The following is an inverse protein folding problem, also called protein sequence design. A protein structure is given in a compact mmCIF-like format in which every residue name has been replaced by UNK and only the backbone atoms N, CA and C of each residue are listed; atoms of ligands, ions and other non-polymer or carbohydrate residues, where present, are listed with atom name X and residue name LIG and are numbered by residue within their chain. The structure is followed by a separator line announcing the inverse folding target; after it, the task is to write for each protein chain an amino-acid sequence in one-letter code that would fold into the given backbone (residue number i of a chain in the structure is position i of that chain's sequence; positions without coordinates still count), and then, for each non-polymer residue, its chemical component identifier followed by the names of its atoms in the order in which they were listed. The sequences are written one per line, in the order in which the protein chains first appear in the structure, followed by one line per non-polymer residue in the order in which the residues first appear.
data_IF_848963497703
#
_entry.id   IF_848963497703
#
_cell.length_a   1.000
_cell.length_b   1.000
_cell.length_c   1.000
_cell.angle_alpha   90.00
_cell.angle_beta   90.00
_cell.angle_gamma   90.00
#
_symmetry.space_group_name_H-M   'P 1'
#
loop_
_entity.id
_entity.type
_entity.pdbx_description
1 polymer ?
#
# COMPACT_ATOMS: atom_id res chain seq x y z
N UNK A 1 8.25 3.73 2.58
CA UNK A 1 9.08 4.52 1.61
C UNK A 1 8.03 5.12 0.40
N UNK A 2 7.73 6.36 -0.14
CA UNK A 2 7.13 6.44 -0.97
C UNK A 2 7.71 6.46 -2.60
N UNK A 3 8.98 6.56 -2.57
CA UNK A 3 9.65 6.08 -3.61
C UNK A 3 9.03 5.08 -4.25
N UNK A 4 9.23 4.10 -3.83
CA UNK A 4 9.14 2.65 -4.49
C UNK A 4 7.75 2.22 -5.41
N UNK A 5 6.30 2.64 -4.92
CA UNK A 5 5.50 2.64 -5.73
C UNK A 5 4.90 3.73 -5.93
N UNK A 6 5.33 4.72 -6.18
CA UNK A 6 5.46 6.33 -6.89
C UNK A 6 6.08 5.93 -8.60
N UNK A 7 7.08 5.16 -8.14
CA UNK A 7 8.14 4.88 -9.51
C UNK A 7 7.55 3.82 -10.03
N UNK A 8 7.14 2.74 -9.36
CA UNK A 8 6.10 2.04 -10.05
C UNK A 8 5.31 1.98 -10.89
N UNK A 9 4.20 3.29 -9.82
CA UNK A 9 3.52 3.56 -11.10
C UNK A 9 3.75 4.57 -12.03
N UNK A 10 4.49 5.51 -12.35
CA UNK A 10 4.96 5.79 -13.14
C UNK A 10 5.28 4.51 -14.30
N UNK A 11 5.74 3.63 -14.29
CA UNK A 11 6.24 2.43 -15.10
C UNK A 11 4.95 1.90 -15.46
N UNK A 12 3.84 1.90 -14.91
CA UNK A 12 2.30 1.59 -15.36
C UNK A 12 1.99 0.68 -14.53
N UNK A 13 2.39 0.59 -13.21
CA UNK A 13 2.34 -0.91 -12.81
C UNK A 13 0.33 -0.64 -12.45
N UNK A 14 -0.49 -1.35 -12.47
CA UNK A 14 -2.34 -1.39 -11.61
C UNK A 14 -2.46 -2.13 -10.65
N UNK A 15 -1.22 -3.10 -10.03
CA UNK A 15 -1.60 -3.59 -8.82
C UNK A 15 0.33 -3.53 -8.17
N UNK A 16 -0.08 -3.01 -6.99
CA UNK A 16 0.85 -3.72 -6.02
C UNK A 16 0.98 -4.55 -5.13
N UNK A 17 1.90 -5.41 -5.07
CA UNK A 17 1.85 -6.95 -4.33
C UNK A 17 3.07 -6.26 -3.45
N UNK A 18 2.36 -6.59 -1.70
CA UNK A 18 3.43 -6.20 -0.80
C UNK A 18 3.84 -7.46 -0.11
N UNK A 19 4.55 -7.90 -0.19
CA UNK A 19 4.97 -9.32 0.72
C UNK A 19 5.27 -8.56 1.83
N UNK A 20 5.28 -8.60 3.17
CA UNK A 20 6.10 -8.07 4.37
C UNK A 20 6.11 -8.73 5.89
N UNK A 21 6.95 -8.79 6.30
CA UNK A 21 7.14 -9.03 7.77
C UNK A 21 7.29 -8.05 8.65
N UNK A 22 5.97 -7.43 8.77
CA UNK A 22 6.04 -6.28 9.67
C UNK A 22 5.55 -6.64 11.29
N UNK A 23 6.75 -6.61 12.74
CA UNK A 23 6.64 -6.67 13.67
C UNK A 23 5.84 -5.71 13.84
N UNK A 24 5.64 -6.27 15.20
CA UNK A 24 4.27 -5.48 16.37
C UNK A 24 5.00 -4.28 17.14
N UNK A 25 4.65 -3.24 16.84
CA UNK A 25 5.16 -1.86 17.74
C UNK A 25 4.03 -1.51 18.78
N UNK A 26 4.37 -1.07 20.46
CA UNK A 26 3.10 -0.84 20.96
C UNK A 26 2.57 -2.49 21.65
N UNK A 27 2.45 -2.63 22.59
CA UNK A 27 2.38 -3.45 23.54
C UNK A 27 0.89 -2.24 24.20
N UNK A 28 -0.42 -2.05 23.48
CA UNK A 28 -1.56 -1.64 23.62
C UNK A 28 -2.59 -2.65 23.92
N UNK A 29 -3.58 -2.50 24.92
CA UNK A 29 -4.41 -3.40 25.23
C UNK A 29 -5.53 -3.39 24.28
N UNK A 30 -5.64 -2.61 23.15
CA UNK A 30 -6.62 -2.41 21.76
C UNK A 30 -5.80 -3.90 20.91
N UNK A 31 -7.03 -4.58 20.40
CA UNK A 31 -6.49 -5.57 19.03
C UNK A 31 -5.95 -5.23 17.98
N UNK A 32 -5.69 -3.35 17.61
CA UNK A 32 -5.23 -3.02 16.51
C UNK A 32 -3.94 -2.73 17.07
N UNK A 33 -2.39 -2.98 16.85
CA UNK A 33 -1.54 -2.40 17.00
C UNK A 33 -1.32 -1.76 16.31
N UNK A 34 -0.59 -0.48 16.70
CA UNK A 34 -0.48 1.05 16.47
C UNK A 34 0.68 0.65 14.80
N UNK A 35 1.18 -0.48 14.48
CA UNK A 35 2.23 -0.79 13.52
C UNK A 35 0.87 -0.89 12.58
N UNK A 36 -0.12 -1.74 12.95
CA UNK A 36 -0.67 -2.35 11.67
C UNK A 36 -1.88 -1.16 11.46
N UNK A 37 -2.19 -0.66 11.93
CA UNK A 37 -3.13 0.54 11.46
C UNK A 37 -1.98 1.51 10.64
N UNK A 38 -1.18 2.10 11.38
CA UNK A 38 0.16 2.71 10.47
C UNK A 38 -0.19 2.22 8.88
N UNK A 39 0.10 0.90 8.88
CA UNK A 39 0.51 -0.01 7.30
C UNK A 39 -0.98 -0.14 6.86
N UNK A 40 -1.79 -0.10 7.20
CA UNK A 40 -3.42 -0.10 6.38
C UNK A 40 -3.07 1.83 5.61
N UNK A 41 -3.49 2.19 6.80
CA UNK A 41 -3.18 3.53 6.58
C UNK A 41 -2.54 4.13 5.46
N UNK A 42 -1.17 3.65 5.03
CA UNK A 42 -0.59 3.88 3.82
C UNK A 42 -0.84 3.07 2.86
N UNK A 43 -0.85 1.92 2.83
CA UNK A 43 -1.97 0.93 1.81
C UNK A 43 -2.71 1.56 1.41
N UNK A 44 -3.85 2.27 2.07
CA UNK A 44 -4.87 2.96 1.73
C UNK A 44 -4.73 4.13 1.19
N UNK A 45 -3.41 5.13 1.34
CA UNK A 45 -3.31 6.66 0.79
C UNK A 45 -2.32 5.70 -0.21
N UNK A 46 -1.53 4.90 -0.82
CA UNK A 46 -0.90 4.49 -1.66
C UNK A 46 -2.50 4.07 -3.10
N UNK A 47 -3.07 3.51 -2.44
CA UNK A 47 -4.41 2.93 -3.47
C UNK A 47 -5.06 4.00 -4.27
N UNK A 48 -4.83 4.94 -3.28
CA UNK A 48 -6.14 6.19 -3.53
C UNK A 48 -4.88 7.16 -4.99
N UNK A 49 -3.85 7.45 -3.96
CA UNK A 49 -3.12 8.53 -4.63
C UNK A 49 -2.80 8.10 -5.70
N UNK A 50 -2.45 6.69 -5.78
CA UNK A 50 -1.82 6.37 -7.60
C UNK A 50 -2.81 5.48 -7.71
N UNK A 51 -4.13 5.60 -8.00
CA UNK A 51 -5.06 4.92 -8.49
C UNK A 51 -4.55 3.33 -8.79
N UNK A 52 -4.48 2.64 -7.98
CA UNK A 52 -3.92 1.30 -8.65
C UNK A 52 -4.64 0.30 -7.17
N UNK A 53 -4.91 -1.00 -7.24
CA UNK A 53 -4.86 -1.92 -6.58
C UNK A 53 -3.66 -1.94 -5.85
N UNK A 54 -3.40 -2.42 -4.32
CA UNK A 54 -2.71 -2.54 -3.15
C UNK A 54 -3.00 -3.76 -2.62
N UNK A 55 -2.43 -4.84 -2.56
CA UNK A 55 -2.31 -6.05 -2.10
C UNK A 55 -0.83 -5.84 -1.26
N UNK A 56 -1.22 -6.18 0.27
CA UNK A 56 -0.67 -6.24 1.44
C UNK A 56 -0.55 -7.28 1.74
N UNK A 57 0.77 -8.33 1.74
CA UNK A 57 0.72 -10.06 2.58
C UNK A 57 1.36 -9.32 3.63
N UNK A 58 1.07 -10.07 4.86
CA UNK A 58 1.79 -10.04 5.91
C UNK A 58 2.27 -11.05 6.86
N UNK A 59 3.10 -11.33 7.42
CA UNK A 59 3.79 -12.47 7.83
C UNK A 59 2.78 -12.70 9.57
N UNK A 60 2.77 -13.71 10.12
CA UNK A 60 2.01 -13.79 10.90
C UNK A 60 2.62 -14.60 12.05
N UNK A 61 3.15 -14.63 13.57
CA UNK A 61 3.28 -15.61 14.23
C UNK A 61 4.88 -14.77 15.16
N UNK A 62 5.32 -16.04 15.69
CA UNK A 62 6.39 -15.21 16.48
C UNK A 62 7.92 -15.44 15.93
N UNK A 63 8.54 -14.73 16.38
CA UNK A 63 10.20 -15.38 16.14
C UNK A 63 11.30 -14.56 16.75
N UNK A 64 11.98 -14.73 17.42
CA UNK A 64 12.91 -14.48 18.59
C UNK A 64 12.24 -13.26 19.13
N UNK A 65 11.23 -13.75 19.57
CA UNK A 65 10.22 -12.65 20.98
C UNK A 65 9.63 -11.66 19.84
N UNK A 66 9.64 -11.67 18.68
CA UNK A 66 8.85 -10.16 17.46
C UNK A 66 7.37 -10.86 17.43
N UNK A 67 6.22 -10.10 17.50
CA UNK A 67 5.11 -10.23 17.50
C UNK A 67 5.29 -9.93 16.09
N UNK A 68 4.44 -10.52 14.70
CA UNK A 68 4.64 -10.07 13.19
C UNK A 68 2.66 -10.33 13.39
N UNK A 69 2.04 -9.68 12.96
CA UNK A 69 0.83 -9.22 13.41
C UNK A 69 -0.27 -10.09 12.02
N UNK A 70 -0.03 -10.47 11.05
CA UNK A 70 -1.03 -10.52 10.15
C UNK A 70 -1.65 -9.69 9.66
N UNK A 71 -2.64 -9.64 9.38
CA UNK A 71 -3.75 -8.08 9.13
C UNK A 71 -3.43 -8.15 7.64
N UNK A 72 -3.67 -9.30 6.63
CA UNK A 72 -3.15 -9.01 4.90
C UNK A 72 -4.64 -7.99 4.48
N UNK A 73 -4.23 -7.39 3.74
CA UNK A 73 -5.06 -6.43 3.10
C UNK A 73 -5.28 -6.67 1.63
N UNK A 74 -6.52 -5.78 0.95
CA UNK A 74 -6.56 -5.72 -0.30
C UNK A 74 -7.16 -4.60 -0.42
N UNK A 75 -6.81 -3.17 -1.11
CA UNK A 75 -6.85 -2.18 -1.29
C UNK A 75 -7.61 -2.14 -2.80
N UNK A 76 -8.61 -0.94 -3.48
CA UNK A 76 -8.83 -0.87 -4.42
C UNK A 76 -8.46 0.55 -4.92
N UNK A 77 -8.89 1.25 -6.09
CA UNK A 77 -8.28 1.73 -6.70
C UNK A 77 -8.56 3.32 -6.26
N UNK A 78 -9.62 3.13 -5.43
CA UNK A 78 -10.61 4.38 -4.67
C UNK A 78 -10.23 4.60 -3.27
N UNK A 79 -9.24 3.42 -3.14
CA UNK A 79 -8.57 3.76 -1.64
C UNK A 79 -9.86 2.53 -0.82
N UNK A 80 -10.74 2.18 -1.14
CA UNK A 80 -11.87 1.33 -0.57
C UNK A 80 -11.18 -0.14 -0.21
N UNK A 81 -11.37 -0.84 0.96
CA UNK A 81 -10.70 -2.34 1.60
C UNK A 81 -12.07 -3.54 0.58
N UNK A 82 -11.36 -3.94 0.15
CA UNK A 82 -11.70 -5.24 -0.62
C UNK A 82 -11.99 -6.47 0.24
N UNK A 83 -10.76 -6.25 1.21
CA UNK A 83 -10.54 -7.94 1.54
C UNK A 83 -9.50 -7.80 2.75
N UNK A 84 -9.84 -8.21 3.98
CA UNK A 84 -8.78 -8.47 5.14
C UNK A 84 -8.73 -9.79 5.56
N UNK A 85 -7.41 -10.07 6.15
CA UNK A 85 -7.10 -10.87 6.64
C UNK A 85 -7.26 -11.13 8.21
N UNK A 86 -7.55 -12.21 9.11
CA UNK A 86 -7.10 -12.32 10.55
C UNK A 86 -5.94 -11.55 11.06
N UNK A 87 -6.06 -10.76 12.57
CA UNK A 87 -4.76 -10.44 13.00
C UNK A 87 -4.61 -12.01 13.53
N UNK A 88 -2.89 -11.73 13.71
CA UNK A 88 -2.25 -13.17 14.61
C UNK A 88 -2.93 -14.55 14.48
N UNK A 89 -3.75 -14.65 13.29
CA UNK A 89 -4.26 -15.96 13.00
C UNK A 89 -3.73 -16.18 11.59
N UNK A 90 -3.00 -17.63 11.49
CA UNK A 90 -3.10 -18.19 9.85
C UNK A 90 -4.11 -18.48 9.01
N UNK A 91 -4.30 -17.88 7.90
CA UNK A 91 -5.29 -17.96 6.73
C UNK A 91 -5.01 -17.57 5.64
N UNK A 92 -5.84 -17.95 4.87
CA UNK A 92 -5.70 -17.30 3.21
C UNK A 92 -7.39 -17.24 3.08
N UNK A 93 -6.71 -15.22 2.57
CA UNK A 93 -7.96 -14.17 2.19
C UNK A 93 -8.34 -14.68 0.78
N UNK A 94 -8.98 -14.64 0.23
CA UNK A 94 -9.68 -14.59 -1.52
C UNK A 94 -10.34 -13.40 -2.13
N UNK A 95 -10.09 -12.97 -3.04
CA UNK A 95 -10.83 -11.75 -3.46
C UNK A 95 -10.77 -11.46 -4.93
N UNK A 96 -11.90 -11.09 -5.37
CA UNK A 96 -12.10 -10.65 -6.94
C UNK A 96 -11.84 -9.40 -7.05
N UNK A 97 -10.97 -8.94 -7.76
CA UNK A 97 -10.50 -7.31 -8.29
C UNK A 97 -11.19 -7.28 -9.98
N UNK A 98 -12.20 -6.23 -10.05
CA UNK A 98 -12.37 -6.36 -11.54
C UNK A 98 -11.29 -4.83 -11.90
N UNK A 99 -10.73 -5.46 -12.87
CA UNK A 99 -9.22 -4.44 -13.69
C UNK A 99 -9.81 -3.49 -14.20
N UNK A 100 -11.40 -3.48 -15.01
CA UNK A 100 -12.01 -2.41 -15.50
C UNK A 100 -12.11 -1.27 -14.55
N UNK A 101 -12.21 -1.71 -13.23
CA UNK A 101 -12.06 -0.18 -12.09
C UNK A 101 -10.91 0.24 -12.36
N UNK A 102 -9.85 0.07 -12.81
CA UNK A 102 -8.74 1.14 -12.85
C UNK A 102 -9.13 2.38 -14.01
N UNK A 103 -9.48 1.61 -15.32
CA UNK A 103 -9.92 2.84 -16.21
C UNK A 103 -11.07 3.34 -15.52
N UNK A 104 -12.15 3.39 -15.05
CA UNK A 104 -12.69 4.01 -14.51
C UNK A 104 -12.51 5.16 -13.34
N UNK A 105 -11.69 4.61 -12.26
CA UNK A 105 -11.06 5.26 -11.43
C UNK A 105 -10.34 6.27 -12.02
N UNK A 106 -9.10 5.91 -12.69
CA UNK A 106 -8.61 6.79 -14.01
C UNK A 106 -8.96 7.85 -14.76
N UNK A 107 -10.19 7.46 -15.02
CA UNK A 107 -11.04 8.59 -15.78
C UNK A 107 -11.51 9.57 -15.14
N UNK A 108 -12.04 9.11 -14.04
CA UNK A 108 -12.61 9.91 -13.38
C UNK A 108 -11.30 11.18 -12.30
N UNK A 109 -9.94 10.57 -11.52
CA UNK A 109 -9.41 10.38 -11.17
C UNK A 109 -7.94 10.75 -12.13
N UNK A 110 -7.59 11.55 -13.18
CA UNK A 110 -6.70 10.94 -14.18
C UNK A 110 -5.48 11.17 -13.73
N UNK A 111 -4.79 11.08 -12.44
CA UNK A 111 -3.73 11.58 -11.65
C UNK A 111 -2.17 11.07 -12.39
N UNK A 112 -2.12 9.90 -13.47
CA UNK A 112 -0.95 8.88 -13.65
C UNK A 112 -0.95 10.49 -14.89
N UNK A 113 -2.10 10.33 -15.54
CA UNK A 113 -2.00 11.52 -16.99
C UNK A 113 -1.29 12.26 -16.42
N UNK A 114 -1.81 13.12 -15.54
CA UNK A 114 -1.73 14.65 -15.21
C UNK A 114 -0.52 14.69 -14.07
N UNK A 115 0.34 13.88 -13.99
CA UNK A 115 1.78 13.65 -13.07
C UNK A 115 2.81 14.49 -13.68
N UNK A 116 3.55 15.52 -13.10
CA UNK A 116 4.82 16.68 -13.68
C UNK A 116 5.81 16.45 -13.55
N UNK A 117 6.31 14.68 -14.11
CA UNK A 117 7.86 13.99 -13.82
C UNK A 117 8.80 14.87 -13.76
N UNK A 118 8.36 15.84 -15.09
CA UNK A 118 9.59 16.88 -15.38
C UNK A 118 10.14 17.68 -14.50
N UNK A 119 8.59 18.07 -13.67
CA UNK A 119 8.93 19.36 -12.20
C UNK A 119 9.27 18.37 -11.12
N UNK A 120 9.03 16.85 -10.75
CA UNK A 120 9.49 16.18 -9.90
C UNK A 120 11.09 16.09 -10.26
N UNK A 121 12.13 15.66 -11.40
CA UNK A 121 13.11 15.49 -11.73
C UNK A 121 14.12 17.10 -11.19
N UNK A 122 13.40 18.29 -11.99
CA UNK A 122 13.93 19.01 -11.73
C UNK A 122 14.27 19.37 -10.18
N UNK A 123 13.02 19.63 -9.61
CA UNK A 123 13.12 19.88 -8.20
C UNK A 123 13.59 19.49 -7.43
N UNK A 124 13.51 17.67 -7.39
CA UNK A 124 14.50 16.72 -6.98
C UNK A 124 15.60 17.31 -6.75
N UNK A 125 16.42 17.04 -8.27
CA UNK A 125 17.81 17.75 -8.40
C UNK A 125 18.45 18.74 -7.56
N UNK A 126 17.65 20.12 -7.51
CA UNK A 126 17.92 21.06 -7.03
C UNK A 126 18.17 21.06 -5.70
N UNK A 127 16.99 20.23 -4.58
CA UNK A 127 16.71 20.05 -3.26
C UNK A 127 18.40 18.92 -2.75
N UNK A 128 18.79 18.37 -3.64
CA UNK A 128 19.67 17.84 -3.56
C UNK A 128 21.05 18.59 -3.95
N UNK A 129 21.08 19.15 -4.29
CA UNK A 129 22.15 19.91 -5.17
C UNK A 129 22.74 19.67 -6.02
N UNK A 130 22.07 19.12 -6.64
CA UNK A 130 22.99 18.34 -7.74
C UNK A 130 22.71 19.14 -9.02
N UNK A 131 22.32 20.10 -9.03
CA UNK A 131 22.01 21.19 -10.49
C UNK A 131 22.69 22.46 -9.97
#
# INVERSE_FOLDING_TARGET
HASPPYLLWLDGADLFLFASASPGRGLTAEPQLESARWVEHINRAYASLFTTFVAHTNRVGYEDGLNFWGGSTLFDPNGDLVAKGPYHEEGLTLAEIDLNQLHRTRARLPLLRDERTALVMRELGRVLGEI
#
